data_IF_945667093551
#
_entry.id   IF_945667093551
#
_cell.length_a   1.000
_cell.length_b   1.000
_cell.length_c   1.000
_cell.angle_alpha   90.00
_cell.angle_beta   90.00
_cell.angle_gamma   90.00
#
_symmetry.space_group_name_H-M   'P 1'
#
loop_
_entity.id
_entity.type
_entity.pdbx_description
1 polymer ?
#
# COMPACT_ATOMS: atom_id res chain seq x y z
N UNK A 1 -2.64 -15.18 12.72
CA UNK A 1 -3.20 -16.27 13.23
C UNK A 1 -3.08 -16.10 14.93
N UNK A 2 -4.69 -15.90 15.47
CA UNK A 2 -4.30 -15.62 16.88
C UNK A 2 -3.83 -13.88 17.29
N UNK A 3 -4.24 -13.12 16.29
CA UNK A 3 -3.11 -11.74 16.25
C UNK A 3 -2.06 -11.58 16.28
N UNK A 4 -0.92 -13.21 16.11
CA UNK A 4 -0.15 -12.98 15.68
C UNK A 4 0.61 -13.13 14.04
N UNK A 5 2.05 -12.49 13.76
CA UNK A 5 2.20 -13.46 12.54
C UNK A 5 3.00 -14.48 12.34
N UNK A 6 2.79 -15.57 11.20
CA UNK A 6 3.14 -16.80 11.61
C UNK A 6 3.38 -17.51 9.92
N UNK A 7 4.10 -18.50 9.87
CA UNK A 7 4.14 -18.96 8.72
C UNK A 7 4.32 -20.76 9.00
N UNK A 8 2.95 -20.92 8.33
CA UNK A 8 2.93 -22.02 7.86
C UNK A 8 3.90 -23.47 6.73
N UNK A 9 3.86 -24.72 7.05
CA UNK A 9 4.31 -25.36 5.90
C UNK A 9 3.01 -26.20 5.69
N UNK A 10 2.95 -25.96 3.88
CA UNK A 10 1.68 -27.29 3.43
C UNK A 10 0.39 -26.29 3.95
N UNK A 11 0.16 -25.07 4.61
CA UNK A 11 -0.86 -24.32 4.89
C UNK A 11 -1.75 -24.90 6.22
N UNK A 12 -0.76 -26.22 6.99
CA UNK A 12 -1.21 -26.58 8.05
C UNK A 12 -0.17 -26.98 9.41
N UNK A 13 0.76 -27.53 8.91
CA UNK A 13 1.77 -27.12 10.36
C UNK A 13 2.37 -25.89 10.61
N UNK A 14 2.63 -25.67 11.90
CA UNK A 14 2.62 -24.27 12.57
C UNK A 14 4.39 -24.43 12.30
N UNK A 15 5.46 -23.71 11.84
CA UNK A 15 6.62 -23.88 11.96
C UNK A 15 7.03 -22.08 12.55
N UNK A 16 6.85 -21.30 12.25
CA UNK A 16 7.33 -20.41 13.28
C UNK A 16 5.74 -19.37 13.53
N UNK A 17 5.83 -18.99 14.76
CA UNK A 17 5.21 -18.00 15.06
C UNK A 17 6.02 -16.52 16.09
N UNK A 18 5.90 -15.59 15.42
CA UNK A 18 6.91 -14.47 15.73
C UNK A 18 6.39 -13.67 16.92
N UNK A 19 7.48 -14.04 18.02
CA UNK A 19 6.90 -12.97 19.03
C UNK A 19 6.76 -11.16 18.73
N UNK A 20 7.19 -10.83 17.86
CA UNK A 20 7.04 -9.51 17.21
C UNK A 20 5.88 -9.05 16.81
N UNK A 21 5.69 -7.53 16.95
CA UNK A 21 4.40 -7.05 16.79
C UNK A 21 3.96 -6.96 15.87
N UNK A 22 2.89 -7.12 14.72
CA UNK A 22 2.19 -7.41 13.62
C UNK A 22 2.57 -6.10 12.81
N UNK A 23 2.29 -5.34 13.81
CA UNK A 23 1.88 -3.83 13.37
C UNK A 23 3.95 -2.92 12.85
N UNK A 24 4.72 -3.84 13.82
CA UNK A 24 6.37 -2.73 13.42
C UNK A 24 6.70 -3.97 12.34
N UNK A 25 6.36 -5.38 11.99
CA UNK A 25 6.70 -6.13 10.64
C UNK A 25 6.04 -5.20 9.64
N UNK A 26 5.16 -5.06 9.89
CA UNK A 26 4.17 -4.57 8.80
C UNK A 26 5.11 -3.37 8.45
N UNK A 27 5.20 -2.09 9.12
CA UNK A 27 5.92 -1.07 9.04
C UNK A 27 7.72 -1.28 8.27
N UNK A 28 8.35 -1.99 9.03
CA UNK A 28 9.73 -2.62 8.38
C UNK A 28 9.02 -3.26 6.98
N UNK A 29 8.64 -4.04 6.59
CA UNK A 29 7.97 -4.89 5.25
C UNK A 29 7.90 -4.03 4.26
N UNK A 30 6.61 -3.36 4.34
CA UNK A 30 6.45 -2.02 3.67
C UNK A 30 7.67 -0.66 2.95
N UNK A 31 8.53 -0.98 3.88
CA UNK A 31 9.91 -0.01 3.27
C UNK A 31 10.87 -0.71 1.96
N UNK A 32 10.68 -2.22 1.84
CA UNK A 32 10.98 -2.62 0.70
C UNK A 32 10.07 -3.29 -0.15
N UNK A 33 8.69 -3.42 0.25
CA UNK A 33 7.36 -3.88 -0.81
C UNK A 33 5.81 -3.74 -0.30
N UNK A 34 5.03 -4.44 -1.02
CA UNK A 34 3.96 -3.68 -0.77
C UNK A 34 3.53 -5.80 0.64
N UNK A 35 3.17 -5.28 1.40
CA UNK A 35 2.70 -6.06 2.52
C UNK A 35 1.66 -7.37 2.57
N UNK A 36 1.60 -8.26 2.07
CA UNK A 36 0.79 -9.38 1.95
C UNK A 36 0.24 -9.94 3.16
N UNK A 37 -0.81 -9.72 4.02
CA UNK A 37 -1.63 -10.06 5.14
C UNK A 37 -2.90 -11.00 4.64
N UNK A 38 -2.59 -12.11 5.10
CA UNK A 38 -3.52 -13.27 4.82
C UNK A 38 -3.84 -14.26 6.71
N UNK A 39 -5.25 -13.45 6.56
CA UNK A 39 -6.18 -13.95 7.92
C UNK A 39 -5.92 -15.48 7.56
N UNK A 40 -5.23 -15.93 8.14
CA UNK A 40 -5.31 -17.46 8.24
C UNK A 40 -6.54 -18.13 8.93
N UNK A 41 -6.54 -17.48 10.13
CA UNK A 41 -7.87 -17.71 10.94
C UNK A 41 -9.59 -17.75 10.17
N UNK A 42 -9.57 -16.89 9.49
CA UNK A 42 -10.63 -16.36 8.68
C UNK A 42 -10.64 -17.22 7.17
N UNK A 43 -9.14 -17.58 6.66
CA UNK A 43 -9.10 -18.35 5.89
C UNK A 43 -9.67 -20.11 6.20
N UNK A 44 -9.67 -19.83 7.32
CA UNK A 44 -9.67 -21.77 7.67
C UNK A 44 -11.05 -21.69 8.52
N UNK A 45 -12.24 -20.88 8.78
CA UNK A 45 -12.98 -20.88 9.73
C UNK A 45 -13.16 -20.71 10.82
N UNK A 46 -11.96 -20.49 11.69
CA UNK A 46 -11.67 -20.69 13.00
C UNK A 46 -11.92 -19.84 13.48
N UNK A 47 -12.00 -17.93 12.82
CA UNK A 47 -12.38 -16.74 13.71
C UNK A 47 -11.76 -16.09 12.93
N UNK A 48 -11.65 -14.63 13.02
CA UNK A 48 -10.86 -13.53 11.98
C UNK A 48 -10.15 -12.75 12.94
N UNK A 49 -8.95 -11.72 12.28
CA UNK A 49 -8.29 -10.93 12.65
C UNK A 49 -8.96 -9.92 12.52
N UNK A 50 -9.50 -9.22 11.56
CA UNK A 50 -10.79 -8.53 10.92
C UNK A 50 -10.07 -6.63 11.27
N UNK A 51 -9.91 -6.61 13.12
CA UNK A 51 -9.76 -5.37 13.92
C UNK A 51 -8.67 -5.15 13.24
N UNK A 52 -7.11 -6.32 13.58
CA UNK A 52 -5.75 -6.11 13.36
C UNK A 52 -5.82 -6.06 11.82
N UNK A 53 -6.48 -6.28 11.00
CA UNK A 53 -5.79 -6.47 9.42
C UNK A 53 -6.14 -4.84 9.02
N UNK A 54 -6.99 -3.80 9.64
CA UNK A 54 -7.76 -3.19 9.27
C UNK A 54 -6.75 -2.14 9.87
N UNK A 55 -5.95 -2.44 10.87
CA UNK A 55 -4.63 -1.25 11.60
C UNK A 55 -4.23 -1.71 10.63
N UNK A 56 -3.67 -2.93 10.34
CA UNK A 56 -1.89 -2.97 9.33
C UNK A 56 -2.31 -2.28 8.35
N UNK A 57 -3.78 -2.11 7.25
CA UNK A 57 -3.69 -1.26 6.45
C UNK A 57 -3.93 0.44 6.37
N UNK A 58 -3.79 0.58 7.54
CA UNK A 58 -3.64 2.31 7.74
C UNK A 58 -2.25 2.66 7.85
N UNK A 59 -1.31 1.59 8.25
CA UNK A 59 -0.02 2.03 8.53
C UNK A 59 0.87 1.18 7.24
N UNK A 60 0.44 0.48 6.20
CA UNK A 60 1.15 0.25 5.15
C UNK A 60 0.52 -0.16 4.09
N UNK A 61 0.91 -0.33 2.85
CA UNK A 61 0.31 -0.81 1.44
C UNK A 61 -0.14 -2.36 2.00
N UNK A 62 -1.13 -2.38 2.27
CA UNK A 62 -1.38 -3.57 2.44
C UNK A 62 -2.02 -4.40 1.13
N UNK A 63 -1.93 -5.31 1.02
CA UNK A 63 -2.44 -6.78 -0.24
C UNK A 63 -3.57 -7.78 0.89
N UNK A 64 -4.58 -7.45 1.17
CA UNK A 64 -5.34 -8.46 2.14
C UNK A 64 -6.24 -9.45 1.57
N UNK A 65 -5.53 -10.96 1.94
CA UNK A 65 -6.07 -12.01 2.03
C UNK A 65 -6.38 -12.63 3.04
N UNK A 66 -7.31 -14.44 2.65
CA UNK A 66 -8.01 -14.91 4.14
C UNK A 66 -9.29 -14.20 4.96
N UNK A 67 -10.29 -15.19 4.17
CA UNK A 67 -11.39 -15.65 4.82
C UNK A 67 -12.60 -14.15 3.60
N UNK A 68 -11.87 -14.03 2.75
CA UNK A 68 -12.92 -12.91 1.76
C UNK A 68 -13.64 -13.77 0.91
N UNK A 69 -14.98 -13.99 1.89
CA UNK A 69 -16.00 -14.72 0.71
C UNK A 69 -17.50 -13.94 0.08
N UNK A 70 -17.59 -12.60 0.23
CA UNK A 70 -18.80 -11.87 0.09
C UNK A 70 -18.30 -10.47 0.17
N UNK A 71 -19.02 -9.97 -0.77
CA UNK A 71 -18.95 -8.22 -0.78
C UNK A 71 -18.91 -7.15 0.66
N UNK A 72 -19.17 -7.54 1.37
CA UNK A 72 -19.49 -6.59 3.04
C UNK A 72 -17.80 -6.61 3.62
N UNK A 73 -17.20 -8.39 3.74
CA UNK A 73 -15.81 -8.47 4.20
C UNK A 73 -15.00 -7.79 3.11
N UNK A 74 -15.35 -7.66 1.89
CA UNK A 74 -14.50 -7.18 0.98
C UNK A 74 -14.01 -5.68 1.07
N UNK A 75 -15.35 -5.31 1.23
CA UNK A 75 -15.35 -3.49 1.58
C UNK A 75 -14.61 -2.79 2.71
N UNK A 76 -15.22 -4.16 3.88
CA UNK A 76 -14.19 -3.22 4.83
C UNK A 76 -13.04 -3.23 4.91
N UNK A 77 -12.08 -4.22 4.20
CA UNK A 77 -10.80 -4.16 4.17
C UNK A 77 -10.58 -2.87 2.82
N UNK A 78 -11.60 -3.16 2.27
CA UNK A 78 -11.10 -1.59 1.18
C UNK A 78 -11.45 -0.10 1.84
N UNK A 79 -12.27 -0.08 3.04
CA UNK A 79 -12.56 1.41 3.58
C UNK A 79 -11.48 1.03 4.29
N UNK A 80 -11.05 0.32 5.03
CA UNK A 80 -9.94 0.20 6.10
C UNK A 80 -8.12 0.85 5.24
N UNK A 81 -8.08 0.94 3.68
CA UNK A 81 -7.29 1.12 3.15
C UNK A 81 -6.44 0.04 2.34
N UNK A 82 -7.04 -1.10 2.38
CA UNK A 82 -6.16 -2.30 1.86
C UNK A 82 -6.20 -1.71 0.14
N UNK A 83 -4.90 -1.67 -0.29
CA UNK A 83 -4.41 -1.68 -1.79
C UNK A 83 -4.64 -2.73 -2.86
N UNK A 84 -5.21 -3.90 -2.36
CA UNK A 84 -5.56 -4.94 -3.57
C UNK A 84 -6.35 -6.26 -2.25
N UNK A 85 -7.47 -6.83 -2.61
CA UNK A 85 -8.16 -7.69 -1.82
C UNK A 85 -7.46 -9.42 -2.49
N UNK A 86 -6.64 -9.65 -1.98
CA UNK A 86 -6.54 -11.73 -2.76
C UNK A 86 -7.63 -12.23 -2.38
N UNK A 87 -8.15 -12.58 -3.65
CA UNK A 87 -9.55 -13.70 -3.34
C UNK A 87 -8.97 -15.11 -4.46
N UNK A 88 -9.61 -16.18 -3.64
CA UNK A 88 -8.82 -17.73 -3.97
C UNK A 88 -10.42 -18.12 -4.46
N UNK A 89 -11.04 -19.12 -3.14
CA UNK A 89 -11.78 -20.06 -3.37
C UNK A 89 -13.25 -19.47 -4.03
N UNK A 90 -13.39 -17.92 -3.67
CA UNK A 90 -14.67 -17.29 -3.78
C UNK A 90 -14.58 -16.18 -4.77
N UNK A 91 -13.28 -15.88 -5.60
CA UNK A 91 -12.95 -15.43 -6.59
C UNK A 91 -13.84 -15.90 -8.15
N UNK A 92 -15.51 -15.17 -8.07
CA UNK A 92 -16.57 -15.29 -9.15
C UNK A 92 -16.64 -14.14 -9.91
N UNK A 93 -16.83 -13.98 -10.96
CA UNK A 93 -17.38 -12.76 -11.64
C UNK A 93 -18.76 -12.19 -10.62
N UNK A 94 -19.72 -12.66 -9.96
CA UNK A 94 -20.69 -12.23 -9.05
C UNK A 94 -19.72 -11.74 -8.06
N UNK A 95 -18.92 -12.16 -7.37
CA UNK A 95 -18.07 -11.50 -6.27
C UNK A 95 -17.46 -9.94 -7.02
N UNK A 96 -16.54 -10.46 -7.57
CA UNK A 96 -15.78 -9.73 -8.56
C UNK A 96 -16.11 -8.35 -9.15
N UNK A 97 -17.18 -8.39 -10.02
CA UNK A 97 -17.85 -7.44 -10.85
C UNK A 97 -18.33 -6.28 -9.77
N UNK A 98 -18.78 -6.25 -8.26
CA UNK A 98 -18.93 -5.48 -7.39
C UNK A 98 -17.77 -4.37 -7.17
N UNK A 99 -16.44 -4.95 -7.42
CA UNK A 99 -15.35 -4.20 -7.19
C UNK A 99 -14.63 -3.69 -8.41
N UNK A 100 -13.96 -2.74 -8.66
CA UNK A 100 -12.69 -1.77 -9.76
C UNK A 100 -11.62 -3.00 -10.11
N UNK A 101 -11.45 -3.60 -11.31
CA UNK A 101 -10.90 -4.79 -11.42
C UNK A 101 -8.97 -4.69 -10.71
N UNK A 102 -8.85 -3.35 -10.43
CA UNK A 102 -7.49 -2.69 -10.38
C UNK A 102 -7.13 -3.30 -8.66
N UNK A 103 -8.29 -3.42 -8.11
CA UNK A 103 -7.97 -3.21 -6.82
C UNK A 103 -8.23 -5.27 -6.28
N UNK A 104 -8.93 -6.02 -7.33
CA UNK A 104 -8.94 -7.38 -7.16
C UNK A 104 -7.45 -8.21 -7.44
N UNK A 105 -6.98 -8.69 -6.74
CA UNK A 105 -6.02 -10.19 -7.03
C UNK A 105 -6.57 -11.54 -6.95
N UNK A 106 -6.56 -12.31 -7.93
CA UNK A 106 -7.30 -13.75 -7.70
C UNK A 106 -6.12 -14.23 -7.64
N UNK A 107 -6.76 -15.30 -6.51
CA UNK A 107 -5.55 -16.40 -5.87
C UNK A 107 -5.61 -17.35 -6.84
N UNK A 108 -4.23 -18.17 -7.34
CA UNK A 108 -4.45 -19.28 -8.23
C UNK A 108 -3.38 -20.03 -7.59
N UNK A 109 -3.42 -20.50 -6.15
CA UNK A 109 -2.67 -21.54 -5.29
C UNK A 109 -3.17 -22.94 -6.92
N UNK A 110 -1.73 -23.74 -6.32
CA UNK A 110 -2.06 -24.66 -7.18
C UNK A 110 -1.23 -25.86 -7.22
N UNK A 111 -1.59 -26.88 -7.46
CA UNK A 111 -0.45 -28.10 -7.68
C UNK A 111 -0.60 -28.70 -9.32
N UNK A 112 0.45 -28.96 -9.31
CA UNK A 112 0.69 -29.49 -10.98
C UNK A 112 -0.09 -28.78 -11.82
N UNK A 113 0.03 -27.21 -11.85
CA UNK A 113 -0.90 -26.66 -12.94
C UNK A 113 -2.47 -26.47 -12.78
N UNK A 114 -2.70 -27.58 -11.55
CA UNK A 114 -4.37 -27.65 -11.66
C UNK A 114 -4.71 -26.66 -10.23
N UNK A 115 -5.80 -26.01 -10.02
CA UNK A 115 -6.14 -24.71 -9.04
C UNK A 115 -6.54 -25.80 -8.21
N UNK A 116 -6.08 -25.26 -6.52
CA UNK A 116 -6.53 -25.63 -5.70
C UNK A 116 -7.84 -24.86 -5.01
N UNK A 117 -8.65 -25.29 -3.77
CA UNK A 117 -9.76 -24.30 -3.47
C UNK A 117 -9.83 -25.26 -1.75
N UNK A 118 -10.72 -23.80 -0.89
CA UNK A 118 -10.74 -24.40 0.26
C UNK A 118 -9.23 -24.80 1.36
N UNK A 119 -8.42 -23.65 0.88
CA UNK A 119 -7.14 -23.89 1.86
C UNK A 119 -6.26 -25.30 1.27
N UNK A 120 -6.36 -25.05 0.33
CA UNK A 120 -5.50 -26.23 -0.63
C UNK A 120 -5.96 -27.91 -0.31
N UNK A 121 -7.45 -27.85 0.07
CA UNK A 121 -7.81 -29.15 0.61
C UNK A 121 -8.64 -29.89 -1.09
N UNK A 122 -9.02 -29.24 -1.64
CA UNK A 122 -9.95 -29.51 -3.19
C UNK A 122 -9.20 -29.26 -4.30
N UNK A 123 -8.76 -30.35 -4.95
CA UNK A 123 -8.09 -29.71 -6.26
C UNK A 123 -9.72 -29.73 -7.31
N UNK A 124 -9.79 -28.40 -8.61
CA UNK A 124 -11.03 -28.21 -8.93
C UNK A 124 -11.04 -28.63 -10.47
N UNK A 125 -10.04 -29.37 -10.75
CA UNK A 125 -9.69 -29.82 -12.22
C UNK A 125 -9.65 -28.61 -12.98
N UNK A 126 -9.88 -27.71 -12.73
CA UNK A 126 -9.81 -26.05 -13.48
C UNK A 126 -8.03 -26.27 -13.52
N UNK A 127 -7.35 -25.88 -14.81
CA UNK A 127 -6.07 -25.10 -14.92
C UNK A 127 -6.44 -23.65 -14.54
N UNK A 128 -4.78 -23.68 -13.93
CA UNK A 128 -4.41 -21.88 -13.20
C UNK A 128 -4.53 -20.86 -14.76
N UNK A 129 -4.70 -21.47 -16.23
CA UNK A 129 -4.69 -20.51 -17.41
C UNK A 129 -5.99 -20.50 -17.77
N UNK A 130 -6.69 -21.65 -17.62
CA UNK A 130 -8.21 -21.68 -17.77
C UNK A 130 -8.89 -20.78 -16.41
N UNK A 131 -8.68 -20.89 -15.30
CA UNK A 131 -9.11 -19.79 -14.34
C UNK A 131 -8.81 -18.57 -14.58
N UNK A 132 -7.35 -18.21 -14.61
CA UNK A 132 -7.06 -16.73 -15.08
C UNK A 132 -8.19 -16.60 -16.08
N UNK A 133 -8.38 -16.43 -17.65
CA UNK A 133 -8.70 -16.56 -18.70
C UNK A 133 -10.33 -15.91 -18.26
N UNK A 134 -10.79 -16.51 -17.27
CA UNK A 134 -12.33 -16.55 -17.04
C UNK A 134 -12.45 -15.63 -16.22
N UNK A 135 -11.44 -14.94 -15.55
CA UNK A 135 -11.94 -13.86 -14.48
C UNK A 135 -10.90 -12.79 -14.52
N UNK A 136 -9.97 -12.40 -16.08
CA UNK A 136 -8.96 -11.53 -16.19
C UNK A 136 -10.24 -10.19 -16.47
N UNK A 137 -11.36 -10.16 -16.62
CA UNK A 137 -12.14 -8.65 -16.86
C UNK A 137 -12.36 -8.54 -15.65
N UNK A 138 -12.49 -8.96 -14.40
CA UNK A 138 -12.98 -8.82 -13.26
C UNK A 138 -11.61 -8.63 -12.10
N UNK A 139 -10.30 -8.77 -12.60
CA UNK A 139 -9.04 -8.76 -11.83
C UNK A 139 -8.20 -8.11 -12.85
N UNK A 140 -7.17 -7.38 -12.02
CA UNK A 140 -5.61 -6.69 -12.84
C UNK A 140 -4.32 -7.93 -12.33
N UNK A 141 -4.52 -8.63 -11.45
CA UNK A 141 -3.14 -8.85 -10.82
C UNK A 141 -3.51 -10.55 -10.46
N UNK A 142 -2.46 -11.67 -10.24
CA UNK A 142 -2.88 -13.10 -10.17
C UNK A 142 -1.84 -13.20 -8.97
N UNK A 143 -2.04 -13.95 -8.12
CA UNK A 143 -1.05 -14.29 -6.88
C UNK A 143 -1.16 -16.14 -7.24
N UNK A 144 -0.13 -16.23 -7.81
CA UNK A 144 0.89 -17.86 -8.23
C UNK A 144 1.26 -18.68 -7.36
N UNK A 145 0.49 -19.47 -6.16
CA UNK A 145 1.38 -20.01 -5.19
C UNK A 145 1.50 -21.23 -5.50
N UNK A 146 2.80 -21.90 -5.53
CA UNK A 146 3.34 -23.46 -5.59
C UNK A 146 3.05 -24.14 -4.49
N UNK A 147 1.30 -24.60 -4.37
CA UNK A 147 1.33 -25.37 -2.85
C UNK A 147 2.11 -26.45 -2.43
N UNK A 148 3.02 -27.50 -3.20
CA UNK A 148 3.64 -28.48 -2.97
C UNK A 148 5.02 -28.01 -2.46
N UNK A 149 5.16 -26.64 -2.80
CA UNK A 149 6.51 -26.30 -2.49
C UNK A 149 6.40 -24.80 -1.05
N UNK A 150 5.43 -24.74 -0.61
CA UNK A 150 4.64 -24.22 0.45
C UNK A 150 5.49 -23.95 1.93
N UNK A 151 6.28 -23.29 2.54
CA UNK A 151 6.90 -23.17 3.70
C UNK A 151 8.04 -24.52 3.67
N UNK A 152 8.42 -25.24 2.47
CA UNK A 152 9.31 -26.46 2.13
C UNK A 152 10.74 -25.38 1.96
N UNK A 153 10.49 -24.65 1.56
CA UNK A 153 12.27 -24.00 1.52
C UNK A 153 13.31 -24.86 -0.16
N UNK A 154 12.56 -25.33 -0.78
CA UNK A 154 12.96 -26.15 -1.89
C UNK A 154 13.43 -25.84 -3.19
N UNK A 155 12.79 -24.26 -3.12
CA UNK A 155 12.92 -23.68 -4.81
C UNK A 155 11.53 -23.67 -4.93
N UNK A 156 11.82 -22.76 -6.60
CA UNK A 156 10.64 -22.08 -7.04
C UNK A 156 10.91 -22.90 -8.31
N UNK A 157 9.74 -23.57 -9.36
CA UNK A 157 10.30 -24.37 -10.52
C UNK A 157 10.41 -23.13 -11.75
N UNK A 158 11.36 -22.53 -11.77
CA UNK A 158 11.72 -21.33 -12.38
C UNK A 158 11.05 -21.93 -14.21
N UNK A 159 11.15 -23.13 -14.56
CA UNK A 159 10.72 -22.53 -16.02
C UNK A 159 8.80 -22.74 -15.56
N UNK A 160 8.38 -23.14 -15.20
CA UNK A 160 6.76 -23.07 -14.78
C UNK A 160 6.26 -21.50 -14.48
N UNK A 161 7.15 -20.98 -13.82
CA UNK A 161 7.19 -19.51 -13.46
C UNK A 161 7.74 -18.70 -14.83
N UNK A 162 8.12 -18.63 -15.39
CA UNK A 162 8.30 -18.37 -16.93
C UNK A 162 6.72 -18.73 -18.01
N UNK A 163 6.39 -19.46 -17.57
CA UNK A 163 5.13 -20.21 -18.71
C UNK A 163 4.07 -19.12 -17.96
N UNK A 164 4.39 -18.98 -16.65
CA UNK A 164 2.78 -17.93 -15.88
C UNK A 164 3.17 -16.75 -16.91
N UNK A 165 4.69 -16.44 -16.82
CA UNK A 165 4.70 -15.20 -17.22
C UNK A 165 4.13 -14.65 -18.51
N UNK A 166 4.38 -15.55 -19.53
CA UNK A 166 3.50 -15.88 -21.32
C UNK A 166 2.59 -16.04 -21.43
N UNK A 167 2.05 -16.97 -20.51
CA UNK A 167 0.17 -17.27 -20.60
C UNK A 167 -0.79 -16.05 -19.92
N UNK A 168 -0.64 -15.40 -18.84
CA UNK A 168 -1.56 -14.83 -17.67
C UNK A 168 -1.31 -13.51 -18.16
N UNK A 169 -2.91 -12.96 -18.46
CA UNK A 169 -3.21 -11.85 -19.21
C UNK A 169 -2.93 -10.37 -18.36
N UNK A 170 -2.48 -10.49 -16.84
CA UNK A 170 -2.72 -9.85 -16.30
C UNK A 170 -1.07 -9.96 -15.47
N UNK A 171 -0.12 -9.08 -14.23
CA UNK A 171 0.71 -8.85 -13.32
C UNK A 171 0.38 -10.49 -12.53
N UNK A 172 1.95 -10.85 -12.42
CA UNK A 172 1.39 -12.33 -11.52
C UNK A 172 2.63 -11.90 -10.52
N UNK A 173 2.24 -12.40 -9.44
CA UNK A 173 3.23 -12.33 -8.12
C UNK A 173 2.95 -13.85 -8.04
N UNK A 174 4.61 -14.62 -7.79
CA UNK A 174 4.69 -15.93 -7.32
C UNK A 174 4.92 -16.59 -6.22
N UNK A 175 4.45 -17.34 -5.43
CA UNK A 175 4.87 -17.80 -3.88
C UNK A 175 5.33 -19.31 -3.68
N UNK A 176 5.51 -19.54 -2.67
CA UNK A 176 5.44 -20.66 -2.55
C UNK A 176 6.85 -21.64 -2.77
N UNK A 177 7.90 -21.68 -1.94
CA UNK A 177 9.49 -22.64 -1.83
C UNK A 177 10.12 -21.56 -1.96
N UNK A 178 10.00 -20.69 -2.48
CA UNK A 178 11.33 -19.26 -2.67
C UNK A 178 12.25 -19.76 -1.51
N UNK A 179 13.64 -19.40 -1.41
CA UNK A 179 14.56 -20.30 -0.52
C UNK A 179 15.74 -19.17 -0.66
N UNK A 180 16.01 -18.76 -1.67
CA UNK A 180 17.33 -18.27 -2.02
C UNK A 180 17.00 -16.95 -2.67
N UNK A 181 18.70 -15.84 -2.83
CA UNK A 181 17.93 -14.37 -2.83
C UNK A 181 18.22 -14.85 -4.61
N UNK A 182 18.90 -15.48 -5.23
CA UNK A 182 18.92 -15.70 -6.58
C UNK A 182 17.45 -15.79 -7.20
N UNK A 183 16.82 -16.50 -6.76
CA UNK A 183 15.43 -17.00 -7.17
C UNK A 183 14.75 -15.87 -7.22
N UNK A 184 13.93 -14.47 -6.25
CA UNK A 184 13.85 -13.82 -5.77
C UNK A 184 14.67 -12.83 -7.40
N UNK A 185 15.59 -12.55 -7.40
CA UNK A 185 16.16 -11.96 -8.18
C UNK A 185 15.64 -12.42 -9.50
N UNK A 186 16.09 -13.31 -10.01
CA UNK A 186 15.60 -14.17 -11.23
C UNK A 186 14.06 -14.01 -11.71
N UNK A 187 13.55 -13.96 -10.94
CA UNK A 187 11.97 -13.96 -11.00
C UNK A 187 11.76 -12.65 -11.26
N UNK A 188 12.13 -11.83 -10.60
CA UNK A 188 11.70 -10.05 -10.62
C UNK A 188 12.27 -9.52 -12.15
N UNK A 189 13.48 -9.78 -12.28
CA UNK A 189 14.23 -9.76 -13.34
C UNK A 189 13.30 -10.09 -14.77
N UNK A 190 12.79 -11.07 -14.64
CA UNK A 190 11.57 -11.99 -15.71
C UNK A 190 10.19 -11.10 -15.82
N UNK A 191 10.39 -9.53 -15.28
CA UNK A 191 8.91 -9.32 -14.99
C UNK A 191 7.86 -9.94 -13.99
N UNK A 192 7.94 -10.77 -13.20
CA UNK A 192 7.32 -10.59 -12.11
C UNK A 192 7.49 -10.56 -10.69
N UNK A 193 6.50 -10.29 -9.86
CA UNK A 193 6.43 -9.89 -8.18
C UNK A 193 7.04 -11.19 -7.49
N UNK A 194 7.23 -11.29 -6.50
CA UNK A 194 7.72 -12.61 -5.23
C UNK A 194 6.85 -12.00 -4.46
N UNK A 195 6.52 -13.28 -3.74
CA UNK A 195 5.47 -12.84 -2.30
C UNK A 195 6.28 -13.95 -1.28
N UNK A 196 7.27 -13.57 -0.58
CA UNK A 196 8.10 -14.13 0.53
C UNK A 196 7.43 -14.23 1.63
N UNK A 197 7.72 -15.46 2.50
CA UNK A 197 7.42 -15.33 3.60
C UNK A 197 8.60 -16.39 4.14
N UNK A 198 8.42 -17.78 4.48
CA UNK A 198 9.06 -18.50 5.51
C UNK A 198 10.88 -17.87 5.56
N UNK A 199 11.31 -17.77 3.86
CA UNK A 199 13.28 -17.63 4.14
C UNK A 199 13.14 -16.33 4.40
N UNK A 200 12.42 -14.85 4.49
CA UNK A 200 12.15 -13.63 4.95
C UNK A 200 12.15 -14.19 6.84
N UNK A 201 11.65 -15.05 7.38
CA UNK A 201 11.46 -14.51 8.40
C UNK A 201 12.44 -16.09 9.71
N UNK A 202 12.78 -16.85 8.50
CA UNK A 202 14.21 -17.52 8.72
C UNK A 202 15.12 -17.02 8.57
N UNK A 203 15.39 -15.59 8.37
CA UNK A 203 16.81 -14.69 7.71
C UNK A 203 17.98 -15.25 6.95
N UNK A 204 17.08 -16.44 5.40
CA UNK A 204 17.94 -17.14 4.65
C UNK A 204 17.56 -16.32 3.65
N UNK A 205 17.12 -14.84 3.38
CA UNK A 205 17.58 -13.72 2.53
C UNK A 205 17.63 -12.56 2.94
N UNK A 206 18.01 -11.55 2.17
CA UNK A 206 18.45 -9.96 2.81
C UNK A 206 17.17 -9.41 1.86
N UNK A 207 16.37 -8.67 2.16
CA UNK A 207 15.25 -8.10 1.36
C UNK A 207 16.05 -6.92 0.36
N UNK A 208 16.26 -6.10 0.79
CA UNK A 208 17.76 -5.06 0.61
C UNK A 208 18.57 -5.71 -0.67
N UNK A 209 19.45 -6.86 -0.56
CA UNK A 209 20.06 -7.10 -1.21
C UNK A 209 19.18 -7.89 -2.83
N UNK A 210 17.97 -8.61 -1.89
CA UNK A 210 17.23 -8.94 -3.39
C UNK A 210 16.96 -7.40 -4.24
N UNK A 211 16.17 -6.49 -3.20
CA UNK A 211 16.07 -5.17 -4.32
C UNK A 211 16.80 -5.25 -5.35
N UNK A 212 18.15 -4.59 -4.77
CA UNK A 212 18.97 -3.86 -5.39
C UNK A 212 19.48 -4.59 -6.15
N UNK A 213 19.77 -6.11 -5.95
CA UNK A 213 19.97 -6.76 -7.48
C UNK A 213 19.18 -7.43 -8.36
N UNK A 214 17.99 -7.01 -8.23
CA UNK A 214 16.58 -7.07 -9.16
C UNK A 214 16.63 -5.51 -10.06
N UNK A 215 17.25 -4.40 -9.73
CA UNK A 215 17.34 -3.45 -10.25
C UNK A 215 18.19 -3.19 -11.73
N UNK A 216 17.85 -2.27 -12.58
CA UNK A 216 18.76 -2.04 -13.75
C UNK A 216 19.33 -0.55 -13.32
N UNK A 217 20.63 -0.86 -13.48
CA UNK A 217 21.53 0.50 -13.57
C UNK A 217 21.64 1.00 -14.93
N UNK A 218 21.91 2.18 -14.88
CA UNK A 218 22.91 2.53 -16.12
C UNK A 218 24.22 2.77 -15.97
N UNK A 219 24.97 2.90 -16.87
CA UNK A 219 26.61 3.35 -17.17
C UNK A 219 27.58 3.57 -16.04
N UNK A 220 26.69 4.29 -15.38
CA UNK A 220 27.53 5.13 -14.23
C UNK A 220 27.61 4.17 -12.97
N UNK A 221 26.33 2.94 -13.24
CA UNK A 221 25.70 2.27 -11.96
C UNK A 221 25.05 3.34 -10.69
N UNK A 222 23.95 3.91 -11.50
CA UNK A 222 22.64 5.03 -10.90
C UNK A 222 21.73 4.65 -11.56
N UNK A 223 20.60 4.70 -10.42
CA UNK A 223 19.39 4.57 -10.95
C UNK A 223 18.50 6.11 -10.84
N UNK A 224 17.96 6.25 -11.56
CA UNK A 224 16.48 7.65 -11.45
C UNK A 224 16.20 7.70 -10.10
N UNK A 225 15.76 7.95 -9.18
CA UNK A 225 15.07 8.23 -8.13
C UNK A 225 13.96 9.03 -7.73
N UNK A 226 12.61 9.14 -8.51
CA UNK A 226 11.63 9.89 -8.31
C UNK A 226 11.39 9.68 -6.70
N UNK A 227 10.72 10.97 -5.66
CA UNK A 227 11.22 11.21 -4.54
C UNK A 227 9.61 12.26 -4.43
N UNK A 228 8.72 11.80 -3.44
CA UNK A 228 6.96 12.13 -3.20
C UNK A 228 7.38 12.06 -1.54
N UNK A 229 6.30 12.87 -1.60
CA UNK A 229 5.38 12.85 0.05
C UNK A 229 4.67 11.81 0.54
N UNK A 230 4.41 11.75 1.76
CA UNK A 230 3.20 10.78 1.81
C UNK A 230 1.62 11.13 1.41
N UNK A 231 1.91 11.82 0.85
CA UNK A 231 0.65 12.51 0.00
C UNK A 231 0.53 12.35 -1.67
N UNK A 232 1.56 11.60 -1.60
CA UNK A 232 2.01 11.82 -3.38
C UNK A 232 2.66 12.76 -4.36
N UNK A 233 2.58 13.71 -3.52
CA UNK A 233 3.42 15.14 -4.22
C UNK A 233 4.75 14.82 -4.78
N UNK A 234 5.30 15.15 -6.02
CA UNK A 234 6.95 15.15 -6.22
C UNK A 234 7.52 16.03 -5.53
N UNK A 235 8.64 15.88 -4.72
CA UNK A 235 9.01 16.72 -4.29
C UNK A 235 10.80 17.08 -4.99
N UNK A 236 10.90 16.03 -5.32
CA UNK A 236 12.31 16.13 -6.28
C UNK A 236 12.90 14.55 -7.37
N UNK A 237 13.66 15.01 -7.82
CA UNK A 237 14.25 13.91 -8.88
C UNK A 237 15.92 13.93 -8.17
N UNK A 238 16.27 12.44 -7.66
CA UNK A 238 17.78 12.43 -7.35
C UNK A 238 18.03 11.13 -8.14
N UNK A 239 19.08 10.93 -7.66
CA UNK A 239 20.51 9.67 -8.20
C UNK A 239 20.30 8.92 -7.05
N UNK A 240 20.18 7.13 -7.37
CA UNK A 240 20.26 6.47 -6.39
C UNK A 240 21.91 5.33 -6.84
N UNK A 241 22.46 5.00 -5.92
CA UNK A 241 23.44 4.03 -6.24
C UNK A 241 23.16 3.05 -5.03
N UNK A 242 23.80 1.29 -5.33
CA UNK A 242 23.55 0.65 -4.53
C UNK A 242 23.83 0.94 -3.20
N UNK A 243 24.92 1.47 -2.73
CA UNK A 243 25.37 1.83 -1.62
C UNK A 243 23.88 2.74 -0.76
N UNK A 244 23.58 4.57 -1.76
CA UNK A 244 22.64 4.80 -1.31
C UNK A 244 21.42 4.17 -0.93
N UNK A 245 20.76 3.07 -1.62
CA UNK A 245 19.67 2.61 -1.19
C UNK A 245 20.00 1.39 -0.34
N UNK A 246 21.05 1.11 -0.35
CA UNK A 246 20.93 0.11 1.22
C UNK A 246 21.24 0.48 2.63
N UNK A 247 21.63 2.00 2.33
CA UNK A 247 21.86 3.35 3.43
C UNK A 247 20.77 4.25 3.55
N UNK A 248 19.69 3.84 2.69
CA UNK A 248 18.35 4.84 2.83
C UNK A 248 17.38 3.81 3.63
N UNK A 249 17.10 2.42 2.79
CA UNK A 249 16.24 1.37 3.49
C UNK A 249 16.90 0.59 4.59
N UNK A 250 18.29 0.88 4.98
CA UNK A 250 18.59 0.28 6.54
C UNK A 250 18.13 1.45 7.35
N UNK A 251 18.75 2.73 7.56
CA UNK A 251 18.27 3.45 8.41
C UNK A 251 16.79 4.60 8.11
N UNK A 252 15.88 4.04 7.25
CA UNK A 252 14.84 4.98 7.19
C UNK A 252 15.00 6.41 6.49
N UNK A 253 16.25 6.38 5.77
CA UNK A 253 16.10 7.81 5.59
C UNK A 253 16.40 8.15 4.01
N UNK A 254 16.21 9.62 3.86
CA UNK A 254 16.35 9.52 2.49
C UNK A 254 18.24 9.93 2.23
N UNK A 255 18.61 8.78 1.45
CA UNK A 255 20.08 8.44 1.01
C UNK A 255 20.04 8.21 -0.15
N UNK A 256 20.68 9.54 -0.96
CA UNK A 256 20.99 9.56 -2.47
C UNK A 256 22.59 9.48 -2.88
N UNK A 257 22.77 9.26 -3.95
CA UNK A 257 24.11 10.06 -4.62
C UNK A 257 24.11 10.96 -5.32
N UNK A 258 24.65 11.86 -4.97
CA UNK A 258 24.95 13.22 -5.36
C UNK A 258 26.33 13.19 -6.94
N UNK A 259 25.50 13.43 -7.82
CA UNK A 259 26.06 13.20 -9.49
C UNK A 259 27.32 14.57 -9.49
N UNK A 260 27.20 15.51 -8.98
CA UNK A 260 28.41 17.00 -9.18
C UNK A 260 29.22 16.34 -7.93
N UNK A 261 29.59 16.18 -7.06
CA UNK A 261 29.84 15.60 -6.09
C UNK A 261 30.87 14.60 -5.80
N UNK A 262 30.11 13.69 -6.63
CA UNK A 262 30.38 12.41 -6.78
C UNK A 262 30.14 11.26 -5.22
N UNK A 263 29.53 11.64 -4.55
CA UNK A 263 29.28 11.33 -2.89
C UNK A 263 27.91 10.66 -2.64
N UNK A 264 27.78 10.23 -1.50
CA UNK A 264 26.54 9.72 -0.65
C UNK A 264 26.15 10.99 -0.41
N UNK A 265 25.15 10.92 -0.19
CA UNK A 265 24.19 12.44 0.14
C UNK A 265 22.95 12.11 0.94
N UNK A 266 23.16 12.38 2.17
CA UNK A 266 21.75 11.93 3.08
C UNK A 266 21.25 13.46 3.10
N UNK A 267 20.08 13.62 2.65
CA UNK A 267 18.85 15.11 2.53
C UNK A 267 18.43 15.20 3.93
N UNK A 268 19.09 16.57 3.78
CA UNK A 268 18.97 17.29 5.31
C UNK A 268 19.87 17.27 6.16
N UNK A 269 21.29 16.97 6.10
CA UNK A 269 22.16 16.20 6.81
C UNK A 269 22.95 17.82 7.31
N UNK A 270 22.87 18.91 6.92
CA UNK A 270 23.37 20.30 7.39
C UNK A 270 22.51 21.17 7.22
N UNK A 271 21.05 20.89 6.27
CA UNK A 271 20.12 22.12 6.66
C UNK A 271 18.96 21.88 7.75
N UNK A 272 18.65 20.64 8.11
CA UNK A 272 17.85 20.41 9.10
C UNK A 272 16.68 20.21 8.09
N UNK A 273 16.49 20.03 6.90
CA UNK A 273 15.59 19.74 6.04
C UNK A 273 15.94 18.02 5.86
N UNK A 274 15.39 17.46 6.73
CA UNK A 274 15.46 16.11 6.23
C UNK A 274 14.03 14.99 5.78
N UNK A 275 14.13 14.01 5.49
CA UNK A 275 13.41 13.16 5.06
C UNK A 275 13.77 11.66 5.98
N UNK A 276 12.31 11.04 6.11
CA UNK A 276 12.00 9.95 6.88
C UNK A 276 11.73 9.12 5.81
N UNK A 277 12.28 8.13 5.19
CA UNK A 277 11.60 7.07 4.53
C UNK A 277 10.82 5.79 4.41
N UNK A 278 9.39 6.55 4.17
CA UNK A 278 8.32 5.06 4.53
C UNK A 278 8.48 4.20 3.19
N UNK A 279 8.57 4.27 2.12
CA UNK A 279 8.98 2.96 0.87
C UNK A 279 9.54 3.52 0.28
N UNK A 280 9.89 1.88 -0.43
CA UNK A 280 10.52 2.34 -1.82
C UNK A 280 10.09 1.67 -2.67
N UNK A 281 10.00 1.27 -4.06
CA UNK A 281 8.98 0.91 -4.90
C UNK A 281 10.40 1.18 -6.80
N UNK A 282 9.83 -0.34 -7.26
CA UNK A 282 10.53 0.04 -8.03
C UNK A 282 9.63 0.01 -9.40
N UNK A 283 10.04 0.65 -10.45
CA UNK A 283 8.67 0.77 -11.70
C UNK A 283 8.38 -0.70 -12.26
N UNK A 284 8.00 -0.88 -13.76
CA UNK A 284 7.58 -1.86 -14.13
C UNK A 284 8.94 -3.29 -14.47
N UNK A 285 9.94 -1.84 -15.35
CA UNK A 285 11.09 -2.50 -15.83
C UNK A 285 12.48 -2.41 -14.62
N UNK A 286 12.01 -1.77 -13.48
CA UNK A 286 13.11 -1.77 -12.74
C UNK A 286 14.11 -0.79 -12.94
N UNK A 287 13.95 -0.05 -13.77
CA UNK A 287 14.96 1.30 -14.04
C UNK A 287 14.48 2.90 -13.40
N UNK A 288 13.89 2.87 -12.75
CA UNK A 288 13.10 3.82 -11.76
C UNK A 288 13.10 3.27 -10.53
N UNK A 289 13.43 3.85 -9.40
CA UNK A 289 12.90 3.93 -8.37
C UNK A 289 11.52 5.50 -7.47
N UNK A 290 10.50 4.86 -6.84
CA UNK A 290 9.78 5.83 -6.59
C UNK A 290 10.37 5.88 -4.76
N UNK A 291 10.84 6.71 -3.99
CA UNK A 291 10.60 7.30 -2.83
C UNK A 291 9.48 7.50 -2.36
N UNK A 292 8.76 7.10 -1.22
CA UNK A 292 7.93 8.08 -0.17
C UNK A 292 8.14 8.23 0.95
N UNK A 293 8.49 9.95 0.87
CA UNK A 293 9.49 10.25 2.57
C UNK A 293 8.52 11.10 3.45
N UNK A 294 8.72 10.95 4.51
CA UNK A 294 7.55 11.70 5.31
C UNK A 294 9.12 13.29 5.09
N UNK A 295 8.92 14.45 4.56
CA UNK A 295 9.26 15.81 4.20
C UNK A 295 9.36 16.16 5.51
N UNK A 296 10.45 17.06 5.83
CA UNK A 296 10.62 18.15 7.00
C UNK A 296 11.06 19.37 6.45
N UNK A 297 10.40 20.06 6.15
CA UNK A 297 10.12 21.96 5.77
C UNK A 297 10.73 21.67 4.11
N UNK A 298 11.80 22.22 3.64
CA UNK A 298 11.30 22.26 1.93
C UNK A 298 12.82 20.82 1.76
N UNK A 299 12.32 20.70 0.63
CA UNK A 299 13.20 19.69 -0.08
C UNK A 299 13.92 20.55 -1.03
N UNK A 300 13.47 21.28 -1.59
CA UNK A 300 14.16 22.39 -2.61
C UNK A 300 15.34 23.53 -1.63
N UNK A 301 16.70 23.58 -2.47
CA UNK A 301 17.74 24.22 -1.91
C UNK A 301 17.38 25.60 -1.94
N UNK A 302 15.77 25.95 -2.64
CA UNK A 302 15.64 27.46 -2.59
C UNK A 302 14.71 27.40 -1.88
N UNK A 303 14.49 27.27 -0.52
CA UNK A 303 13.80 26.58 0.28
C UNK A 303 12.18 26.32 -0.43
N UNK A 304 11.64 26.13 -1.34
CA UNK A 304 10.39 25.45 -1.67
C UNK A 304 10.47 24.38 -1.61
N UNK A 305 9.17 23.71 -1.25
CA UNK A 305 8.75 22.16 -0.48
C UNK A 305 8.95 21.17 -1.95
N UNK A 306 8.89 21.56 -3.38
CA UNK A 306 9.52 20.46 -3.66
C UNK A 306 10.09 21.30 -5.32
N UNK A 307 10.95 20.68 -5.86
CA UNK A 307 11.93 20.96 -7.07
C UNK A 307 11.19 21.92 -8.12
N UNK A 308 10.10 21.57 -8.32
CA UNK A 308 9.02 21.60 -8.97
C UNK A 308 8.41 22.94 -9.59
N UNK A 309 8.69 23.58 -8.97
CA UNK A 309 8.24 25.26 -8.57
C UNK A 309 7.76 25.45 -7.53
N UNK A 310 7.12 26.46 -7.19
CA UNK A 310 6.48 27.70 -5.95
C UNK A 310 5.48 26.97 -5.41
N UNK A 311 4.67 26.05 -6.15
CA UNK A 311 3.38 24.68 -5.72
C UNK A 311 4.11 24.51 -4.57
N UNK A 312 4.02 24.94 -3.17
CA UNK A 312 3.76 24.54 -2.16
C UNK A 312 3.30 23.79 -1.75
N UNK A 313 2.61 22.53 -1.74
CA UNK A 313 1.44 21.75 -1.18
C UNK A 313 1.49 22.46 0.11
N UNK A 314 2.02 22.38 0.78
CA UNK A 314 2.08 23.16 2.35
C UNK A 314 1.35 24.46 1.99
N UNK A 315 1.43 25.00 1.16
CA UNK A 315 1.00 26.49 0.43
C UNK A 315 -0.67 26.67 -0.19
N UNK A 316 -0.53 25.23 -1.33
CA UNK A 316 -1.76 24.70 -1.80
C UNK A 316 -2.85 24.61 -0.72
N UNK A 317 -3.53 25.73 -0.65
CA UNK A 317 -4.95 25.13 0.49
C UNK A 317 -5.42 24.09 -0.50
N UNK A 318 -5.63 22.97 0.21
CA UNK A 318 -6.12 21.67 -0.26
C UNK A 318 -7.15 21.06 0.99
N UNK A 319 -8.03 20.32 1.06
CA UNK A 319 -8.96 19.78 1.95
C UNK A 319 -7.91 18.69 2.90
N UNK A 320 -7.05 18.24 2.33
CA UNK A 320 -5.82 17.79 3.23
C UNK A 320 -5.29 18.43 4.21
N UNK A 321 -4.54 19.27 3.79
CA UNK A 321 -3.73 20.77 4.23
C UNK A 321 -4.98 21.61 5.38
N UNK A 322 -6.07 21.41 4.59
CA UNK A 322 -7.17 21.98 5.71
C UNK A 322 -7.27 20.96 7.20
N UNK A 323 -7.29 19.61 6.89
CA UNK A 323 -7.25 19.11 8.20
C UNK A 323 -6.22 18.44 8.92
N UNK A 324 -5.29 19.01 8.33
CA UNK A 324 -3.71 18.79 9.09
C UNK A 324 -3.54 20.43 10.07
N UNK A 325 -3.72 21.21 9.27
CA UNK A 325 -3.67 22.58 9.73
C UNK A 325 -4.94 22.67 11.66
N UNK A 326 -5.84 21.86 11.02
CA UNK A 326 -7.07 21.44 12.16
C UNK A 326 -6.54 21.03 12.93
N UNK A 327 -6.02 19.38 12.68
CA UNK A 327 -5.38 18.77 13.97
C UNK A 327 -4.06 19.39 14.76
N UNK A 328 -3.32 20.27 14.03
CA UNK A 328 -2.58 21.28 15.11
C UNK A 328 -2.97 22.10 15.64
N UNK A 329 -3.86 22.69 15.48
CA UNK A 329 -5.25 23.58 16.05
C UNK A 329 -5.81 22.73 17.47
N UNK A 330 -5.92 21.85 16.94
CA UNK A 330 -6.94 21.02 18.22
C UNK A 330 -5.61 20.42 19.14
N UNK A 331 -4.30 20.08 18.28
CA UNK A 331 -3.38 19.87 19.80
C UNK A 331 -2.97 21.33 20.46
N UNK A 332 -2.31 22.62 19.75
CA UNK A 332 -2.43 23.83 19.89
C UNK A 332 -3.68 24.67 21.24
N UNK A 333 -4.87 24.44 20.56
CA UNK A 333 -5.72 25.27 20.95
C UNK A 333 -5.49 26.57 20.99
N UNK A 334 -5.26 27.49 19.98
CA UNK A 334 -4.38 29.04 20.13
C UNK A 334 -6.21 30.39 20.93
N UNK A 335 -5.50 30.06 21.88
CA UNK A 335 -6.70 31.04 22.88
C UNK A 335 -7.65 32.21 21.61
N UNK A 336 -7.20 32.79 20.81
CA UNK A 336 -7.97 33.86 19.82
C UNK A 336 -8.72 33.26 18.71
N UNK A 337 -8.40 31.82 18.67
CA UNK A 337 -8.95 31.11 17.48
C UNK A 337 -10.33 30.58 17.34
N UNK A 338 -11.02 30.74 16.30
CA UNK A 338 -12.62 30.45 16.43
C UNK A 338 -12.51 28.79 16.18
N UNK A 339 -11.74 28.56 15.40
CA UNK A 339 -11.73 26.76 15.61
C UNK A 339 -11.53 26.61 17.01
N UNK A 340 -10.80 27.16 18.12
CA UNK A 340 -10.43 26.64 19.00
C UNK A 340 -12.16 26.63 19.67
N UNK A 341 -12.69 27.45 19.45
CA UNK A 341 -14.00 27.92 20.02
C UNK A 341 -14.99 26.47 19.82
N UNK A 342 -14.82 26.23 18.65
CA UNK A 342 -15.27 24.96 17.79
C UNK A 342 -14.98 23.49 18.32
N UNK A 343 -13.84 23.39 18.88
CA UNK A 343 -13.54 22.31 19.48
C UNK A 343 -14.13 22.30 20.49
N UNK A 344 -14.18 22.86 21.69
CA UNK A 344 -14.64 23.38 22.85
C UNK A 344 -16.01 23.39 23.10
N UNK A 345 -16.71 23.52 21.96
CA UNK A 345 -18.14 23.44 21.93
C UNK A 345 -18.93 23.23 20.95
N UNK A 346 -19.29 21.63 21.23
CA UNK A 346 -19.59 20.49 20.07
C UNK A 346 -20.84 21.11 19.48
N UNK A 347 -21.98 21.35 20.27
CA UNK A 347 -23.29 21.91 19.91
C UNK A 347 -23.47 22.88 19.61
N UNK A 348 -22.31 24.33 19.45
CA UNK A 348 -21.85 25.18 18.75
C UNK A 348 -21.71 24.86 16.92
N UNK A 349 -20.10 23.82 17.06
CA UNK A 349 -20.38 23.01 15.98
C UNK A 349 -21.09 22.13 14.77
N UNK A 350 -21.91 21.58 16.03
CA UNK A 350 -23.20 21.03 14.89
C UNK A 350 -24.34 22.05 14.26
N UNK A 351 -24.45 22.94 15.22
CA UNK A 351 -25.65 24.21 15.03
C UNK A 351 -24.95 24.66 13.63
N UNK A 352 -23.63 25.12 13.58
CA UNK A 352 -23.03 25.77 12.56
C UNK A 352 -22.99 25.02 11.20
N UNK A 353 -22.30 23.27 11.19
CA UNK A 353 -23.20 22.55 10.13
C UNK A 353 -24.30 22.08 9.57
N UNK A 354 -25.37 22.24 10.44
CA UNK A 354 -26.87 22.46 10.32
C UNK A 354 -27.29 23.49 9.39
N UNK A 355 -26.61 25.11 9.78
CA UNK A 355 -26.78 26.26 9.17
C UNK A 355 -26.23 25.61 7.90
N UNK A 356 -25.00 25.94 7.72
CA UNK A 356 -24.38 25.60 6.07
C UNK A 356 -25.02 24.63 5.00
N UNK A 357 -25.56 23.86 5.96
CA UNK A 357 -26.42 22.87 5.11
C UNK A 357 -27.33 23.05 4.45
N UNK A 358 -28.30 24.05 5.34
CA UNK A 358 -29.16 24.87 4.82
C UNK A 358 -29.24 25.90 3.98
N UNK A 359 -27.59 26.23 4.13
CA UNK A 359 -27.46 28.05 2.46
C UNK A 359 -26.97 26.68 1.66
N UNK A 360 -26.09 25.64 2.13
CA UNK A 360 -26.11 25.25 0.42
C UNK A 360 -26.65 24.73 -0.60
N UNK A 361 -28.32 24.36 0.88
CA UNK A 361 -29.53 23.62 -0.30
C UNK A 361 -30.76 25.16 -1.03
N UNK A 362 -30.23 26.57 -0.21
CA UNK A 362 -31.22 27.53 -0.66
C UNK A 362 -30.23 28.61 -1.37
N UNK A 363 -29.25 28.19 -1.98
CA UNK A 363 -28.18 29.19 -2.30
C UNK A 363 -29.25 30.00 -3.65
N UNK A 364 -28.39 31.52 -3.30
CA UNK A 364 -29.34 32.22 -4.62
C UNK A 364 -28.55 32.44 -6.00
N UNK A 365 -27.28 32.50 -6.16
CA UNK A 365 -26.29 32.07 -6.73
C UNK A 365 -25.14 31.36 -6.81
N UNK A 366 -24.14 30.90 -8.47
CA UNK A 366 -22.93 30.16 -8.08
C UNK A 366 -22.13 30.58 -7.14
N UNK A 367 -21.44 31.98 -6.86
CA UNK A 367 -20.90 32.27 -5.80
C UNK A 367 -21.13 32.35 -4.46
N UNK A 368 -22.83 32.57 -4.19
CA UNK A 368 -22.79 31.70 -3.02
C UNK A 368 -22.76 30.80 -2.46
N UNK A 369 -23.32 29.49 -3.41
CA UNK A 369 -23.27 28.10 -3.59
C UNK A 369 -21.94 27.82 -3.30
N UNK A 370 -21.08 28.11 -3.54
CA UNK A 370 -19.66 28.20 -3.70
C UNK A 370 -19.09 28.73 -2.23
N UNK A 371 -19.12 29.51 -1.76
CA UNK A 371 -18.75 29.88 -0.53
C UNK A 371 -19.33 29.42 0.66
N UNK A 372 -20.52 28.58 0.80
CA UNK A 372 -21.07 28.21 1.57
C UNK A 372 -21.09 26.65 1.38
N UNK A 373 -20.75 26.25 0.32
CA UNK A 373 -20.10 24.60 -0.01
C UNK A 373 -18.53 24.83 0.96
N UNK A 374 -17.64 25.69 0.50
CA UNK A 374 -16.53 25.76 1.35
C UNK A 374 -16.61 25.78 3.30
N UNK A 375 -17.59 26.97 3.67
CA UNK A 375 -17.96 26.35 4.68
C UNK A 375 -18.56 25.22 5.38
N UNK A 376 -19.22 24.92 4.57
CA UNK A 376 -19.55 23.26 5.10
C UNK A 376 -18.60 22.05 5.05
N UNK A 377 -17.50 22.20 4.11
CA UNK A 377 -16.43 21.75 4.45
C UNK A 377 -15.25 21.73 5.40
N UNK A 378 -14.83 23.21 5.93
CA UNK A 378 -14.67 23.36 7.23
C UNK A 378 -15.35 23.11 8.16
N UNK A 379 -16.54 23.18 8.18
CA UNK A 379 -17.08 22.91 9.76
C UNK A 379 -17.25 21.00 10.08
N UNK A 380 -17.72 20.46 8.70
CA UNK A 380 -17.36 19.07 8.67
C UNK A 380 -16.06 18.79 8.95
N UNK A 381 -15.01 19.06 8.49
CA UNK A 381 -13.40 19.01 8.16
C UNK A 381 -12.95 18.87 9.89
N UNK A 382 -13.60 20.01 10.54
CA UNK A 382 -13.60 20.10 11.70
C UNK A 382 -14.31 19.25 12.64
N UNK A 383 -15.18 18.72 12.56
CA UNK A 383 -16.04 17.36 13.07
C UNK A 383 -14.69 16.11 13.16
N UNK A 384 -14.33 15.83 11.79
CA UNK A 384 -14.06 14.70 11.40
C UNK A 384 -13.05 14.45 12.78
N UNK A 385 -12.00 16.02 12.12
CA UNK A 385 -10.92 16.15 13.15
C UNK A 385 -11.57 15.85 14.88
N UNK A 386 -11.82 16.67 15.31
CA UNK A 386 -13.10 16.51 16.77
C UNK A 386 -13.61 14.99 17.11
N UNK A 387 -13.74 14.35 16.38
CA UNK A 387 -13.90 12.95 16.30
C UNK A 387 -12.71 11.93 16.43
N UNK A 388 -11.73 12.43 15.83
CA UNK A 388 -10.73 11.56 15.49
C UNK A 388 -10.93 11.17 14.19
N UNK A 389 -11.30 11.71 13.22
CA UNK A 389 -11.51 10.74 11.83
C UNK A 389 -10.24 11.76 11.04
N UNK A 390 -9.56 10.47 10.56
CA UNK A 390 -8.52 10.72 9.87
C UNK A 390 -8.74 11.32 7.97
N UNK A 391 -8.84 12.20 7.32
CA UNK A 391 -8.77 12.36 6.18
C UNK A 391 -8.69 11.40 5.13
N UNK A 392 -7.69 10.61 5.14
CA UNK A 392 -7.91 9.45 4.57
C UNK A 392 -8.59 8.04 4.28
N UNK A 393 -9.34 8.07 6.05
CA UNK A 393 -10.60 7.57 6.27
C UNK A 393 -11.60 7.88 5.53
N UNK A 394 -12.16 8.98 5.19
CA UNK A 394 -12.93 9.71 4.43
C UNK A 394 -13.10 9.44 2.72
N UNK A 395 -11.26 9.54 2.61
CA UNK A 395 -11.50 9.38 1.07
C UNK A 395 -11.69 7.50 0.86
N UNK A 396 -11.29 6.61 1.24
CA UNK A 396 -11.05 5.19 1.98
C UNK A 396 -12.60 5.17 1.89
N UNK A 397 -13.54 5.63 2.71
CA UNK A 397 -14.94 5.48 2.38
C UNK A 397 -15.41 5.71 1.60
N UNK A 398 -15.39 7.19 0.72
CA UNK A 398 -15.51 7.20 -0.95
C UNK A 398 -15.46 6.27 -1.90
N UNK A 399 -13.64 5.73 -1.99
CA UNK A 399 -13.26 4.97 -2.44
C UNK A 399 -14.01 3.43 -2.73
N UNK A 400 -14.56 3.62 -1.52
CA UNK A 400 -14.81 1.90 -1.30
C UNK A 400 -16.40 2.02 -1.92
N UNK A 401 -16.95 2.81 -2.24
CA UNK A 401 -18.34 3.30 -3.01
C UNK A 401 -18.16 3.30 -4.51
N UNK A 402 -16.75 3.69 -4.95
CA UNK A 402 -16.91 3.67 -6.23
C UNK A 402 -17.25 1.90 -6.93
N UNK A 403 -18.36 2.04 -8.07
CA UNK A 403 -18.71 0.82 -8.79
C UNK A 403 -17.69 0.84 -10.23
N UNK A 404 -17.16 -0.10 -10.47
CA UNK A 404 -16.56 -0.38 -11.88
C UNK A 404 -18.23 0.24 -12.50
N UNK A 405 -16.69 0.78 -13.63
CA UNK A 405 -17.25 1.48 -14.79
C UNK A 405 -17.55 0.44 -15.72
N UNK A 406 -18.97 0.60 -16.38
CA UNK A 406 -19.59 -0.30 -17.25
C UNK A 406 -18.53 -0.54 -18.38
N UNK A 407 -17.94 -1.82 -18.74
CA UNK A 407 -17.79 -2.07 -19.67
C UNK A 407 -18.78 -2.18 -20.73
N UNK A 408 -18.72 -1.29 -21.65
CA UNK A 408 -19.32 -1.12 -22.68
C UNK A 408 -18.86 -1.78 -24.11
#
# INVERSE_FOLDING_TARGET
MNGKAVQLKGGKELIIESERNPLELAREFNRFGEVAVIDLDAAMGKGSNADLVEELCKIADVRVGGGIRNAEIARRFLKAGARKLIVGTAATPELLSQFPPELMMVALDHRKGVVTDQGWQSETGETVQSRAERLKDYCRSYLCTFVEHEGGLGGIPMDEVKALQKNLPHSVTVAGGISTEKEIVEVCKSGLDVQVGMALYKGLINPITCLIDSLTFNEQGLIPTIVQDQNGQTLMLAYSSPESIRLALKEGKGVYYSRSRRELWEKGKTSGHVQELLSCRADCDRDTLLFTVKQTDAACHTDSYSCFGSHNASKEFSVEALFELLKQRRENLPEKSYTTTLFKDRKKLLKKITEETFEVTTFESKENLRWEIADLIYFVSTLAVAEGIEWKEIVNELGGRRKPEAVN
#
